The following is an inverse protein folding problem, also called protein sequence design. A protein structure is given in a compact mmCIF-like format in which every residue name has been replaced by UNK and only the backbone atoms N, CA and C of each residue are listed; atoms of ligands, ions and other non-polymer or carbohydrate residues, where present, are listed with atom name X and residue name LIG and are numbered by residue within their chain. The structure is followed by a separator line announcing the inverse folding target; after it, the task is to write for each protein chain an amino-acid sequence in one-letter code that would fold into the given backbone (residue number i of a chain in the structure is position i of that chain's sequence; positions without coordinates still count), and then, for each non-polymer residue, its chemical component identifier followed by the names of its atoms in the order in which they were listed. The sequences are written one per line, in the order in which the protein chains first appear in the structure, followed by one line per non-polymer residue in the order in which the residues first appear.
data_IF_938409181287
#
_entry.id   IF_938409181287
#
_cell.length_a   1.000
_cell.length_b   1.000
_cell.length_c   1.000
_cell.angle_alpha   90.00
_cell.angle_beta   90.00
_cell.angle_gamma   90.00
#
_symmetry.space_group_name_H-M   'P 1'
#
loop_
_entity.id
_entity.type
_entity.pdbx_description
1 polymer ?
#
# COMPACT_ATOMS: atom_id res chain seq x y z
N UNK A 1 8.33 -12.13 9.89
CA UNK A 1 6.47 -11.40 9.30
C UNK A 1 7.49 -9.49 9.16
N UNK A 2 7.15 -8.74 7.76
CA UNK A 2 7.25 -7.49 7.17
C UNK A 2 6.25 -6.81 8.25
N UNK A 3 5.31 -6.98 9.28
CA UNK A 3 4.76 -6.22 9.88
C UNK A 3 4.89 -5.56 10.68
N UNK A 4 5.94 -5.01 11.54
CA UNK A 4 6.38 -4.17 12.38
C UNK A 4 7.22 -3.45 12.10
N UNK A 5 7.56 -2.12 11.90
CA UNK A 5 8.15 -0.74 10.98
C UNK A 5 8.79 0.03 12.27
N UNK A 6 10.05 -0.55 13.19
CA UNK A 6 10.31 0.00 14.42
C UNK A 6 10.73 0.95 14.45
N UNK A 7 11.56 1.37 13.33
CA UNK A 7 11.85 3.11 12.79
C UNK A 7 11.25 3.72 12.46
N UNK A 8 9.66 3.55 12.03
CA UNK A 8 8.91 4.70 11.59
C UNK A 8 7.58 4.31 12.96
N UNK A 9 8.06 3.67 13.96
CA UNK A 9 6.90 3.36 14.84
C UNK A 9 5.36 2.86 14.02
N UNK A 10 5.36 2.06 13.54
CA UNK A 10 4.12 1.57 12.98
C UNK A 10 3.97 0.00 12.39
N UNK A 11 2.94 -0.51 12.91
CA UNK A 11 2.82 -2.01 12.68
C UNK A 11 1.45 -2.03 11.75
N UNK A 12 1.60 -2.72 10.62
CA UNK A 12 1.09 -3.11 9.93
C UNK A 12 -0.32 -4.36 9.87
N UNK A 13 -1.48 -3.66 10.07
CA UNK A 13 -2.89 -4.73 10.88
C UNK A 13 -3.67 -5.11 9.19
N UNK A 14 -3.83 -6.40 8.67
CA UNK A 14 -4.57 -6.44 7.54
C UNK A 14 -6.15 -6.04 8.31
N UNK A 15 -6.57 -5.25 7.42
CA UNK A 15 -8.45 -4.93 7.87
C UNK A 15 -9.05 -5.74 7.65
N UNK A 16 -9.20 -7.02 7.29
CA UNK A 16 -9.82 -8.35 7.05
C UNK A 16 -10.10 -8.90 8.59
N UNK A 17 -8.76 -8.71 9.45
CA UNK A 17 -9.10 -9.16 10.71
C UNK A 17 -9.29 -8.40 12.18
N UNK A 18 -10.26 -7.01 11.32
CA UNK A 18 -10.90 -5.99 12.50
C UNK A 18 -12.19 -6.62 12.17
N UNK A 19 -13.14 -6.92 13.08
CA UNK A 19 -14.00 -6.87 12.47
C UNK A 19 -15.14 -5.59 12.98
N UNK A 20 -15.83 -5.36 11.83
CA UNK A 20 -16.77 -4.16 11.38
C UNK A 20 -15.86 -2.84 11.22
N UNK A 21 -14.81 -2.78 10.77
CA UNK A 21 -13.49 -1.81 10.32
C UNK A 21 -13.92 -1.24 9.07
N UNK A 22 -14.21 -0.20 8.76
CA UNK A 22 -14.89 0.78 7.74
C UNK A 22 -13.64 0.80 6.81
N UNK A 23 -13.07 0.25 6.43
CA UNK A 23 -11.62 0.04 5.75
C UNK A 23 -12.31 0.63 4.44
N UNK A 24 -11.49 1.82 4.21
CA UNK A 24 -11.38 2.41 2.85
C UNK A 24 -10.23 2.20 2.33
N UNK A 25 -9.29 1.94 0.84
CA UNK A 25 -8.33 1.80 0.65
C UNK A 25 -7.82 3.09 -0.02
N UNK A 26 -6.37 3.28 -0.02
CA UNK A 26 -6.36 4.80 -0.95
C UNK A 26 -5.16 4.18 -1.93
N UNK A 27 -4.65 3.96 -2.13
CA UNK A 27 -3.77 3.65 -3.14
C UNK A 27 -2.97 1.79 -3.05
N UNK A 28 -2.52 1.41 -4.21
CA UNK A 28 -1.48 0.07 -4.01
C UNK A 28 -0.15 0.98 -3.93
N UNK A 29 0.82 0.52 -3.28
CA UNK A 29 2.23 0.34 -3.08
C UNK A 29 2.87 -0.63 -4.20
N UNK A 30 3.94 -0.93 -4.34
CA UNK A 30 5.09 -2.05 -5.15
C UNK A 30 4.19 -2.66 -6.57
N UNK A 31 3.33 -1.68 -6.96
CA UNK A 31 2.47 -2.20 -8.33
C UNK A 31 3.20 -2.35 -9.39
N UNK A 32 4.63 -2.28 -9.50
CA UNK A 32 5.93 -2.82 -10.61
C UNK A 32 5.70 -4.25 -10.13
N UNK A 33 6.07 -4.55 -9.28
CA UNK A 33 5.76 -5.99 -9.06
C UNK A 33 4.16 -6.69 -9.22
N UNK A 34 3.25 -5.98 -9.56
CA UNK A 34 1.99 -6.80 -9.61
C UNK A 34 2.17 -8.04 -10.41
N UNK A 35 1.21 -9.19 -9.99
CA UNK A 35 1.08 -10.09 -11.20
C UNK A 35 -0.34 -10.12 -11.20
N UNK A 36 -1.49 -9.95 -10.44
CA UNK A 36 -2.81 -9.11 -10.77
C UNK A 36 -2.51 -7.82 -10.75
N UNK A 37 -3.20 -7.49 -11.83
CA UNK A 37 -3.39 -5.92 -11.69
C UNK A 37 -5.00 -5.34 -11.71
N UNK A 38 -5.30 -4.72 -10.30
CA UNK A 38 -6.19 -4.29 -10.42
C UNK A 38 -7.06 -2.99 -10.66
N UNK A 39 -8.11 -2.89 -11.40
CA UNK A 39 -8.65 -2.04 -11.92
C UNK A 39 -9.19 -1.16 -10.93
N UNK A 40 -9.23 -0.24 -10.46
CA UNK A 40 -10.27 0.28 -9.05
C UNK A 40 -10.37 1.76 -9.41
N UNK A 41 -9.32 2.06 -10.06
CA UNK A 41 -9.50 3.74 -10.20
C UNK A 41 -8.64 4.42 -9.12
N UNK A 42 -7.66 3.70 -8.27
CA UNK A 42 -6.93 4.24 -7.17
C UNK A 42 -5.66 4.57 -7.57
N UNK A 43 -4.63 5.37 -7.42
CA UNK A 43 -3.36 5.26 -7.38
C UNK A 43 -2.39 3.92 -7.08
N UNK A 44 -2.04 3.97 -8.02
CA UNK A 44 -0.78 2.91 -8.50
C UNK A 44 0.62 2.95 -7.99
N UNK A 45 1.28 2.83 -7.08
CA UNK A 45 2.87 3.61 -7.08
C UNK A 45 3.15 2.49 -7.01
N UNK A 46 4.57 2.73 -8.04
CA UNK A 46 5.47 2.13 -8.97
C UNK A 46 6.25 1.18 -7.28
N UNK A 47 6.36 1.88 -5.91
CA UNK A 47 7.34 1.32 -5.49
C UNK A 47 6.34 2.21 -4.00
N UNK A 48 6.84 2.96 -2.83
CA UNK A 48 6.41 3.80 -1.70
C UNK A 48 6.38 4.91 -2.10
N UNK A 49 5.48 5.48 -1.55
CA UNK A 49 5.53 7.41 -1.10
C UNK A 49 7.06 7.69 -1.15
N UNK A 50 6.93 8.83 -1.99
CA UNK A 50 8.37 9.74 -1.39
C UNK A 50 8.37 9.82 0.12
N UNK A 51 7.99 10.63 0.50
CA UNK A 51 7.24 10.72 2.51
C UNK A 51 8.14 9.74 2.96
N UNK A 52 7.84 8.49 2.48
CA UNK A 52 8.31 7.16 2.86
C UNK A 52 9.20 6.82 2.19
N UNK A 53 9.78 7.66 1.36
CA UNK A 53 11.67 7.00 1.35
C UNK A 53 11.67 5.94 -0.55
N UNK A 54 10.32 6.21 -0.71
CA UNK A 54 10.41 5.69 -2.15
C UNK A 54 10.45 6.75 -3.25
N UNK A 55 10.30 6.24 -4.60
CA UNK A 55 10.56 6.66 -5.75
C UNK A 55 8.99 8.38 -5.70
N UNK A 56 7.79 7.67 -5.19
CA UNK A 56 6.70 8.72 -5.23
C UNK A 56 5.91 8.87 -6.52
N UNK A 57 6.72 7.75 -7.64
CA UNK A 57 6.31 7.61 -9.26
C UNK A 57 4.64 6.72 -8.76
N UNK A 58 3.81 7.36 -10.17
CA UNK A 58 2.95 6.29 -9.93
C UNK A 58 2.84 5.50 -11.72
N UNK A 59 2.05 4.49 -11.41
CA UNK A 59 2.32 3.66 -12.80
C UNK A 59 0.82 3.94 -13.32
N UNK A 60 0.64 3.61 -14.93
CA UNK A 60 -0.59 3.49 -15.30
C UNK A 60 -1.71 2.32 -15.02
N UNK A 61 -2.69 2.53 -14.61
CA UNK A 61 -3.51 1.44 -14.30
C UNK A 61 -4.01 0.41 -14.77
#
# INVERSE_FOLDING_TARGET
MLTEHPTFGLTDVFAAVIPDFPFRPALHVNYQEAVLHIHDGLPKLKDFPAEMGGSGETLEE
#
